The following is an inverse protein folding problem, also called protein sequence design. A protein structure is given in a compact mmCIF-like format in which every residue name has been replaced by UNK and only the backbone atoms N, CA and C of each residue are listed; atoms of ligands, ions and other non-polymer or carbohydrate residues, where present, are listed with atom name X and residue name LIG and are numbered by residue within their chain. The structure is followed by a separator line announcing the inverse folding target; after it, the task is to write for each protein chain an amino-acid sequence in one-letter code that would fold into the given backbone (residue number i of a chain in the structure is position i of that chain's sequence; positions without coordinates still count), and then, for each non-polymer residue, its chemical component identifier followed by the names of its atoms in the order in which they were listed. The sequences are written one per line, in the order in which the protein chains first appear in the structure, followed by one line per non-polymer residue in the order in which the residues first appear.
data_IF_685285032171
#
_entry.id   IF_685285032171
#
_cell.length_a   1.000
_cell.length_b   1.000
_cell.length_c   1.000
_cell.angle_alpha   90.00
_cell.angle_beta   90.00
_cell.angle_gamma   90.00
#
_symmetry.space_group_name_H-M   'P 1'
#
loop_
_entity.id
_entity.type
_entity.pdbx_description
1 polymer ?
#
# COMPACT_ATOMS: atom_id res chain seq x y z
N UNK A 1 -19.62 -4.26 -26.54
CA UNK A 1 -20.02 -4.31 -24.87
C UNK A 1 -21.35 -3.59 -24.38
N UNK A 2 -22.17 -3.00 -25.43
CA UNK A 2 -23.75 -3.13 -25.22
C UNK A 2 -24.52 -3.91 -25.20
N UNK A 3 -24.12 -5.55 -25.41
CA UNK A 3 -24.90 -6.16 -24.86
C UNK A 3 -24.59 -6.98 -23.60
N UNK A 4 -23.76 -6.30 -22.58
CA UNK A 4 -23.27 -7.06 -21.81
C UNK A 4 -24.40 -6.45 -20.41
N UNK A 5 -24.94 -7.08 -19.63
CA UNK A 5 -26.00 -6.70 -18.28
C UNK A 5 -24.81 -5.65 -17.48
N UNK A 6 -25.20 -4.99 -16.96
CA UNK A 6 -24.14 -4.28 -16.28
C UNK A 6 -23.73 -5.00 -14.96
N UNK A 7 -24.67 -6.08 -14.26
CA UNK A 7 -23.66 -7.01 -13.37
C UNK A 7 -22.42 -7.92 -14.14
N UNK A 8 -22.58 -8.32 -15.41
CA UNK A 8 -21.69 -8.62 -16.25
C UNK A 8 -20.37 -7.98 -16.21
N UNK A 9 -20.60 -6.58 -16.80
CA UNK A 9 -19.58 -5.70 -16.44
C UNK A 9 -18.79 -5.25 -15.78
N UNK A 10 -19.41 -5.03 -14.18
CA UNK A 10 -18.77 -5.18 -12.96
C UNK A 10 -18.20 -6.52 -13.21
N UNK A 11 -18.65 -7.48 -13.36
CA UNK A 11 -17.43 -8.64 -13.05
C UNK A 11 -16.56 -8.71 -14.33
N UNK A 12 -16.42 -8.30 -15.65
CA UNK A 12 -15.72 -8.50 -16.54
C UNK A 12 -14.59 -7.01 -15.73
N UNK A 13 -14.83 -6.19 -14.56
CA UNK A 13 -13.71 -5.20 -14.63
C UNK A 13 -13.17 -5.59 -13.19
N UNK A 14 -13.70 -6.34 -12.49
CA UNK A 14 -13.27 -6.76 -11.05
C UNK A 14 -12.25 -7.74 -11.90
N UNK A 15 -12.44 -9.01 -12.48
CA UNK A 15 -11.82 -9.39 -12.95
C UNK A 15 -10.66 -9.19 -13.92
N UNK A 16 -10.46 -8.54 -14.70
CA UNK A 16 -9.66 -7.08 -15.37
C UNK A 16 -8.79 -6.43 -14.47
N UNK A 17 -9.46 -5.92 -13.29
CA UNK A 17 -8.37 -5.02 -12.29
C UNK A 17 -7.52 -6.55 -11.62
N UNK A 18 -8.34 -7.67 -10.92
CA UNK A 18 -7.20 -8.20 -10.38
C UNK A 18 -6.42 -8.88 -11.21
N UNK A 19 -6.90 -9.68 -12.71
CA UNK A 19 -5.80 -9.99 -13.06
C UNK A 19 -4.22 -8.69 -13.49
N UNK A 20 -4.61 -7.63 -13.64
CA UNK A 20 -3.36 -6.80 -13.95
C UNK A 20 -2.78 -6.37 -12.82
N UNK A 21 -3.57 -6.59 -11.67
CA UNK A 21 -2.40 -6.09 -10.37
C UNK A 21 -1.92 -7.07 -9.22
N UNK A 22 -2.86 -8.33 -10.06
CA UNK A 22 -2.21 -9.60 -8.89
C UNK A 22 -1.22 -10.90 -9.64
N UNK A 23 -0.97 -10.28 -11.14
CA UNK A 23 -0.79 -11.12 -11.81
C UNK A 23 -1.24 -12.65 -12.67
N UNK A 24 -2.54 -13.04 -11.68
CA UNK A 24 -3.18 -14.24 -11.80
C UNK A 24 -4.76 -14.02 -11.54
N UNK A 25 -5.23 -14.98 -12.44
CA UNK A 25 -7.06 -14.85 -11.89
C UNK A 25 -7.54 -16.48 -12.25
N UNK A 26 -8.05 -16.93 -10.94
CA UNK A 26 -8.56 -18.24 -10.83
C UNK A 26 -10.61 -17.89 -11.14
N UNK A 27 -11.26 -19.03 -11.42
CA UNK A 27 -12.65 -19.31 -11.80
C UNK A 27 -12.94 -18.86 -9.98
N UNK A 28 -11.95 -19.50 -9.34
CA UNK A 28 -12.88 -19.64 -7.85
C UNK A 28 -13.09 -18.29 -7.30
N UNK A 29 -11.87 -17.69 -7.76
CA UNK A 29 -12.20 -16.12 -7.31
C UNK A 29 -13.04 -15.44 -7.36
N UNK A 30 -13.55 -15.49 -9.15
CA UNK A 30 -14.87 -15.05 -9.27
C UNK A 30 -15.86 -15.27 -9.13
N UNK A 31 -15.93 -16.56 -8.28
CA UNK A 31 -17.01 -17.38 -7.81
C UNK A 31 -17.34 -16.54 -6.56
N UNK A 32 -16.12 -17.05 -5.45
CA UNK A 32 -16.39 -16.35 -4.34
C UNK A 32 -16.62 -14.96 -4.30
N UNK A 33 -16.11 -14.32 -4.95
CA UNK A 33 -16.16 -12.64 -4.86
C UNK A 33 -17.66 -12.14 -5.43
N UNK A 34 -18.22 -13.13 -6.17
CA UNK A 34 -19.40 -12.59 -7.16
C UNK A 34 -20.66 -13.50 -6.18
N UNK A 35 -20.53 -14.90 -5.63
CA UNK A 35 -21.60 -15.53 -5.53
C UNK A 35 -21.89 -16.35 -6.79
N UNK A 36 -20.97 -16.65 -7.87
CA UNK A 36 -21.78 -17.29 -8.86
C UNK A 36 -21.61 -18.79 -9.08
N UNK A 37 -22.29 -19.47 -9.81
CA UNK A 37 -22.28 -20.54 -9.90
C UNK A 37 -20.39 -21.22 -11.05
N UNK A 38 -20.07 -21.69 -11.36
CA UNK A 38 -18.98 -22.48 -11.97
C UNK A 38 -19.34 -22.09 -13.80
N UNK A 39 -20.62 -21.99 -13.77
CA UNK A 39 -21.49 -21.78 -15.50
C UNK A 39 -21.08 -20.34 -15.78
N UNK A 40 -21.72 -20.19 -15.37
CA UNK A 40 -21.22 -18.14 -14.77
C UNK A 40 -19.96 -17.43 -15.02
N UNK A 41 -19.12 -18.14 -14.13
CA UNK A 41 -17.57 -17.64 -14.03
C UNK A 41 -17.34 -17.83 -15.44
N UNK A 42 -17.26 -19.25 -15.70
CA UNK A 42 -16.64 -19.82 -16.92
C UNK A 42 -17.14 -18.71 -18.49
N UNK A 43 -18.50 -18.56 -18.58
CA UNK A 43 -18.95 -17.53 -19.18
C UNK A 43 -18.13 -15.75 -18.96
N UNK A 44 -18.23 -15.54 -17.94
CA UNK A 44 -17.70 -14.18 -18.01
C UNK A 44 -15.98 -14.56 -18.69
N UNK A 45 -15.05 -15.04 -18.02
CA UNK A 45 -14.11 -15.50 -18.81
C UNK A 45 -14.16 -15.93 -19.65
N UNK A 46 -14.44 -16.40 -20.30
CA UNK A 46 -14.60 -16.65 -22.38
C UNK A 46 -15.33 -14.87 -22.67
N UNK A 47 -15.94 -14.78 -22.19
CA UNK A 47 -16.51 -13.48 -22.50
C UNK A 47 -15.22 -12.20 -22.33
N UNK A 48 -14.74 -11.91 -21.86
CA UNK A 48 -13.25 -10.85 -21.28
C UNK A 48 -12.77 -11.56 -22.30
N UNK A 49 -12.24 -12.55 -22.49
CA UNK A 49 -11.08 -13.14 -23.81
C UNK A 49 -11.41 -12.74 -25.56
N UNK A 50 -12.99 -13.12 -25.48
CA UNK A 50 -13.51 -12.69 -26.49
C UNK A 50 -13.28 -11.27 -27.38
N UNK A 51 -13.71 -10.43 -26.04
CA UNK A 51 -13.22 -8.82 -25.93
C UNK A 51 -11.87 -8.01 -26.27
N UNK A 52 -11.40 -9.28 -25.42
CA UNK A 52 -9.52 -8.65 -25.13
C UNK A 52 -8.57 -10.11 -25.23
N UNK A 53 -8.58 -10.63 -26.73
CA UNK A 53 -8.09 -11.73 -26.70
C UNK A 53 -6.80 -11.58 -26.73
N UNK A 54 -5.86 -10.73 -26.24
CA UNK A 54 -4.59 -10.74 -26.27
C UNK A 54 -4.07 -10.37 -24.51
N UNK A 55 -5.21 -10.05 -23.68
CA UNK A 55 -5.28 -10.17 -22.36
C UNK A 55 -4.64 -11.01 -21.61
N UNK A 56 -5.09 -12.23 -21.77
CA UNK A 56 -5.07 -13.48 -20.95
C UNK A 56 -4.64 -14.63 -21.50
N UNK A 57 -3.14 -15.32 -21.12
CA UNK A 57 -2.91 -16.68 -21.38
C UNK A 57 -3.76 -17.77 -19.95
N UNK A 58 -3.94 -18.90 -20.69
CA UNK A 58 -4.35 -20.06 -19.92
C UNK A 58 -3.38 -20.30 -19.18
N UNK A 59 -2.65 -20.70 -18.22
CA UNK A 59 -1.68 -21.73 -17.51
C UNK A 59 -2.69 -23.16 -17.14
N UNK A 60 -2.67 -23.87 -18.00
CA UNK A 60 -3.10 -24.88 -17.55
C UNK A 60 -2.07 -26.31 -16.51
N UNK A 61 -1.27 -26.15 -16.19
CA UNK A 61 -0.83 -26.48 -14.89
C UNK A 61 -0.71 -25.75 -13.70
N UNK A 62 -0.99 -24.61 -13.62
CA UNK A 62 -1.35 -23.90 -12.37
C UNK A 62 -2.98 -23.66 -12.46
N UNK A 63 -4.03 -23.73 -13.36
CA UNK A 63 -5.18 -24.32 -13.56
C UNK A 63 -5.60 -22.37 -13.28
N UNK A 64 -5.06 -21.22 -13.83
CA UNK A 64 -5.20 -20.00 -13.76
C UNK A 64 -4.79 -18.79 -15.33
N UNK A 65 -5.75 -17.84 -15.04
CA UNK A 65 -5.61 -17.12 -16.60
C UNK A 65 -4.08 -15.91 -15.72
N UNK A 66 -3.06 -15.53 -16.81
CA UNK A 66 -2.11 -14.65 -16.44
C UNK A 66 -2.20 -13.56 -17.72
N UNK A 67 -1.96 -11.94 -16.73
CA UNK A 67 -2.38 -11.17 -17.99
C UNK A 67 -0.99 -11.42 -18.72
N UNK A 68 -0.67 -10.88 -20.22
CA UNK A 68 0.12 -11.09 -21.30
C UNK A 68 1.19 -10.11 -21.33
N UNK A 69 2.24 -9.82 -22.21
CA UNK A 69 2.72 -8.48 -22.39
C UNK A 69 1.99 -8.07 -22.91
N UNK A 70 1.11 -8.08 -23.84
CA UNK A 70 0.17 -6.55 -24.27
C UNK A 70 -1.20 -6.46 -24.05
N UNK A 71 -1.13 -6.60 -22.80
CA UNK A 71 -2.24 -6.59 -21.94
C UNK A 71 -2.63 -4.47 -21.92
N UNK A 72 -3.79 -4.60 -21.77
CA UNK A 72 -4.51 -3.55 -22.15
C UNK A 72 -5.90 -3.83 -21.74
N UNK A 73 -5.94 -3.32 -20.19
CA UNK A 73 -7.45 -2.23 -19.75
C UNK A 73 -8.54 -2.24 -20.81
N UNK A 74 -9.57 -2.80 -21.32
CA UNK A 74 -10.53 -2.17 -21.23
C UNK A 74 -11.75 -1.43 -20.52
N UNK A 75 -11.57 -1.29 -19.46
CA UNK A 75 -12.49 -0.71 -18.16
C UNK A 75 -11.46 0.51 -17.85
N UNK A 76 -11.80 1.71 -17.45
CA UNK A 76 -11.14 2.80 -16.82
C UNK A 76 -10.55 2.21 -15.16
N UNK A 77 -9.35 2.49 -15.05
CA UNK A 77 -9.12 2.02 -13.62
C UNK A 77 -8.18 3.40 -12.96
N UNK A 78 -8.35 3.80 -12.20
CA UNK A 78 -8.42 4.54 -11.45
C UNK A 78 -7.17 3.81 -9.69
N UNK A 79 -6.06 5.12 -9.97
CA UNK A 79 -4.88 4.40 -9.10
C UNK A 79 -5.46 4.21 -7.42
N UNK A 80 -6.26 5.69 -7.19
CA UNK A 80 -6.82 5.93 -6.07
C UNK A 80 -7.79 4.49 -5.52
N UNK A 81 -8.83 4.17 -6.18
CA UNK A 81 -9.35 2.76 -6.23
C UNK A 81 -8.53 1.26 -6.09
N UNK A 82 -8.05 1.35 -6.86
CA UNK A 82 -7.14 0.13 -6.93
C UNK A 82 -6.23 0.12 -5.35
N UNK A 83 -5.86 1.37 -4.71
CA UNK A 83 -5.04 1.13 -3.80
C UNK A 83 -5.78 0.74 -2.57
N UNK A 84 -7.29 1.52 -2.57
CA UNK A 84 -8.06 1.39 -1.60
C UNK A 84 -8.89 0.17 -1.69
N UNK A 85 -8.48 -0.82 -2.46
CA UNK A 85 -9.14 -2.17 -2.97
C UNK A 85 -8.02 -3.18 -2.59
N UNK A 86 -6.36 -2.98 -2.97
CA UNK A 86 -5.47 -3.44 -1.79
C UNK A 86 -5.44 -3.39 -0.68
N UNK A 87 -5.63 -2.35 -0.30
CA UNK A 87 -5.44 -2.03 1.41
C UNK A 87 -6.86 -2.42 2.40
N UNK A 88 -8.14 -2.54 1.58
CA UNK A 88 -9.50 -3.00 2.75
C UNK A 88 -10.27 -3.54 1.62
N UNK A 89 -9.68 -4.11 0.98
CA UNK A 89 -10.76 -5.35 0.40
C UNK A 89 -11.97 -4.90 -0.58
N UNK A 90 -12.57 -3.77 -0.65
CA UNK A 90 -13.56 -3.65 -1.54
C UNK A 90 -13.03 -2.55 -2.42
N UNK A 91 -14.14 -2.03 -3.57
CA UNK A 91 -14.16 -1.11 -4.66
C UNK A 91 -13.43 -1.54 -6.05
N UNK A 92 -13.67 -3.07 -6.01
CA UNK A 92 -12.78 -3.80 -7.59
C UNK A 92 -14.45 -3.64 -8.41
N UNK A 93 -15.56 -2.68 -8.07
CA UNK A 93 -16.68 -3.02 -8.93
C UNK A 93 -16.25 -1.78 -10.41
N UNK A 94 -17.43 -1.17 -11.27
CA UNK A 94 -16.94 -0.73 -11.87
C UNK A 94 -17.37 0.66 -11.09
N UNK A 95 -16.21 1.77 -12.28
CA UNK A 95 -16.44 3.20 -11.45
C UNK A 95 -17.97 3.38 -12.08
N UNK A 96 -18.92 3.51 -11.60
CA UNK A 96 -19.87 4.77 -12.32
C UNK A 96 -19.99 5.55 -11.35
N UNK A 97 -19.73 7.09 -12.14
CA UNK A 97 -19.87 8.19 -11.78
C UNK A 97 -20.81 8.78 -11.37
N UNK A 98 -21.34 8.47 -10.35
CA UNK A 98 -22.37 8.64 -8.80
C UNK A 98 -22.40 10.60 -8.82
N UNK A 99 -23.11 11.07 -8.78
CA UNK A 99 -23.60 12.55 -8.57
C UNK A 99 -22.52 12.35 -7.05
N UNK A 100 -22.11 13.58 -6.77
CA UNK A 100 -22.00 13.99 -5.54
C UNK A 100 -23.11 13.89 -4.28
N UNK A 101 -23.29 13.27 -3.02
CA UNK A 101 -24.68 13.49 -2.75
C UNK A 101 -24.80 14.59 -1.83
N UNK A 102 -23.84 15.21 -1.60
CA UNK A 102 -23.49 16.42 -0.44
C UNK A 102 -21.82 16.50 -0.94
N UNK A 103 -22.03 18.28 -0.66
CA UNK A 103 -20.59 19.31 -0.91
C UNK A 103 -19.82 18.58 0.48
N UNK A 104 -18.65 18.43 -0.29
CA UNK A 104 -17.46 17.57 -0.08
C UNK A 104 -16.21 17.73 0.16
N UNK A 105 -15.23 17.97 0.80
CA UNK A 105 -13.92 18.44 -0.18
C UNK A 105 -12.73 18.01 0.81
N UNK A 106 -11.68 17.66 0.33
CA UNK A 106 -10.45 16.78 0.62
C UNK A 106 -9.17 17.06 -0.11
N UNK A 107 -8.45 16.84 -0.06
CA UNK A 107 -7.30 17.14 -0.39
C UNK A 107 -6.71 16.71 -1.87
N UNK A 108 -7.36 15.55 -2.05
CA UNK A 108 -7.64 15.12 -3.23
C UNK A 108 -6.33 14.64 -3.31
N UNK A 109 -6.19 13.54 -5.32
CA UNK A 109 -4.43 13.50 -5.16
C UNK A 109 -3.42 14.34 -5.86
N UNK A 110 -2.72 14.87 -4.69
CA UNK A 110 -1.59 15.65 -5.17
C UNK A 110 -0.28 15.23 -6.38
N UNK A 111 -0.07 13.47 -6.03
CA UNK A 111 0.53 12.81 -7.14
C UNK A 111 -0.26 11.79 -7.99
N UNK A 112 0.02 11.99 -8.82
CA UNK A 112 -0.33 10.85 -10.03
C UNK A 112 0.69 9.61 -10.15
N UNK A 113 0.04 8.17 -9.72
CA UNK A 113 0.51 7.10 -9.42
C UNK A 113 0.34 6.57 -11.01
N UNK A 114 1.37 5.84 -11.73
CA UNK A 114 1.57 5.19 -12.80
C UNK A 114 0.90 3.87 -12.60
N UNK A 115 -0.06 3.12 -13.67
CA UNK A 115 -0.58 2.36 -13.10
C UNK A 115 -0.20 1.26 -13.30
N UNK A 116 0.81 1.49 -14.71
CA UNK A 116 1.93 0.43 -14.80
C UNK A 116 2.87 0.24 -13.80
N UNK A 117 3.61 0.94 -13.08
CA UNK A 117 4.38 0.52 -12.04
C UNK A 117 4.02 0.16 -11.00
N UNK A 118 2.80 0.61 -10.96
CA UNK A 118 1.86 -0.35 -9.69
C UNK A 118 1.57 -1.72 -9.76
N UNK A 119 0.71 -2.24 -11.07
CA UNK A 119 1.03 -3.15 -11.21
C UNK A 119 1.81 -4.24 -11.59
N UNK A 120 2.83 -3.19 -12.11
CA UNK A 120 4.49 -4.42 -11.74
C UNK A 120 4.93 -4.58 -10.26
N UNK A 121 4.73 -3.90 -9.49
CA UNK A 121 5.11 -3.93 -8.14
C UNK A 121 4.30 -4.96 -7.19
N UNK A 122 2.74 -4.68 -7.35
CA UNK A 122 1.89 -5.50 -7.06
C UNK A 122 1.57 -7.42 -7.43
N UNK A 123 1.85 -7.15 -8.88
CA UNK A 123 2.41 -8.58 -9.37
C UNK A 123 3.59 -9.05 -8.72
N UNK A 124 4.90 -8.71 -8.64
CA UNK A 124 5.48 -8.90 -8.28
C UNK A 124 5.85 -9.62 -6.63
N UNK A 125 5.27 -8.91 -5.98
CA UNK A 125 4.50 -8.71 -4.66
C UNK A 125 3.60 -10.26 -4.23
N UNK A 126 2.93 -9.93 -4.75
CA UNK A 126 1.43 -11.33 -4.95
C UNK A 126 2.71 -12.78 -5.56
N UNK A 127 3.34 -12.57 -6.50
CA UNK A 127 4.12 -13.74 -7.08
C UNK A 127 5.42 -14.12 -6.00
N UNK A 128 6.07 -13.01 -4.92
CA UNK A 128 6.98 -12.69 -4.48
C UNK A 128 8.27 -13.35 -5.63
N UNK A 129 8.17 -11.98 -6.46
CA UNK A 129 9.29 -12.40 -7.60
C UNK A 129 9.96 -10.75 -7.14
N UNK A 130 11.51 -11.41 -7.68
CA UNK A 130 12.68 -10.21 -8.04
C UNK A 130 11.69 -8.93 -9.08
N UNK A 131 11.74 -7.76 -8.38
CA UNK A 131 11.63 -6.94 -9.37
C UNK A 131 13.04 -5.76 -9.76
N UNK A 132 13.36 -5.73 -10.50
CA UNK A 132 14.55 -4.94 -11.24
C UNK A 132 13.84 -3.08 -11.15
N UNK A 133 14.53 -1.88 -10.95
CA UNK A 133 14.01 -1.28 -10.67
C UNK A 133 15.18 -0.06 -11.02
N UNK A 134 14.45 0.68 -11.98
CA UNK A 134 15.63 2.16 -12.04
C UNK A 134 14.74 2.89 -10.89
N UNK A 135 15.66 3.83 -9.64
CA UNK A 135 14.94 4.29 -8.46
C UNK A 135 15.23 5.56 -8.38
N UNK A 136 14.88 6.92 -8.18
CA UNK A 136 15.36 8.36 -8.38
C UNK A 136 15.60 8.36 -6.78
N UNK A 137 16.57 8.01 -5.71
CA UNK A 137 17.15 8.64 -4.82
C UNK A 137 17.60 10.46 -4.68
N UNK A 138 16.82 10.68 -3.37
CA UNK A 138 17.44 11.47 -3.62
C UNK A 138 18.77 11.95 -2.78
N UNK A 139 19.22 10.76 -2.74
CA UNK A 139 20.68 11.58 -2.16
C UNK A 139 21.57 11.26 -3.23
N UNK A 140 21.08 9.99 -3.90
CA UNK A 140 22.11 9.32 -4.38
C UNK A 140 21.60 9.74 -6.67
N UNK A 141 20.70 10.47 -6.34
CA UNK A 141 20.04 10.42 -8.17
C UNK A 141 19.95 8.90 -8.33
N UNK A 142 19.45 8.68 -9.78
CA UNK A 142 19.19 7.55 -10.36
C UNK A 142 20.18 6.67 -9.97
N UNK A 143 19.43 5.24 -9.05
CA UNK A 143 20.10 3.94 -9.15
C UNK A 143 19.39 3.31 -9.82
N UNK A 144 19.81 1.89 -10.30
CA UNK A 144 19.49 0.58 -10.45
C UNK A 144 19.36 -0.51 -8.94
N UNK A 145 18.27 -1.08 -8.68
CA UNK A 145 17.96 -1.69 -7.65
C UNK A 145 17.33 -3.57 -8.07
N UNK A 146 17.75 -4.24 -7.03
CA UNK A 146 16.87 -5.54 -7.30
C UNK A 146 16.28 -5.46 -6.52
N UNK A 147 14.56 -5.36 -5.80
CA UNK A 147 14.25 -5.88 -5.15
C UNK A 147 13.13 -6.60 -4.56
N UNK A 148 12.73 -7.22 -3.94
CA UNK A 148 11.96 -8.40 -3.64
C UNK A 148 10.91 -7.64 -2.89
N UNK A 149 9.25 -7.10 -3.42
CA UNK A 149 8.32 -6.76 -2.88
C UNK A 149 7.73 -7.28 -1.57
N UNK A 150 7.73 -6.80 -0.46
CA UNK A 150 7.04 -7.86 0.44
C UNK A 150 5.33 -6.84 1.24
N UNK A 151 5.62 -5.95 0.91
CA UNK A 151 4.24 -5.18 1.53
C UNK A 151 4.24 -4.02 0.60
N UNK A 152 2.78 -3.43 0.59
CA UNK A 152 2.34 -1.90 0.15
C UNK A 152 2.63 -1.39 1.66
N UNK A 153 2.55 0.15 1.92
CA UNK A 153 2.73 1.28 2.68
C UNK A 153 2.08 2.34 2.28
N UNK A 154 0.71 3.30 3.11
CA UNK A 154 0.34 4.04 3.08
C UNK A 154 1.09 5.21 4.05
N UNK A 155 1.80 6.24 3.50
CA UNK A 155 2.67 6.98 4.92
C UNK A 155 1.09 8.42 5.29
N UNK A 156 0.02 8.54 3.92
CA UNK A 156 -0.62 9.04 4.28
C UNK A 156 -0.68 10.81 3.49
N UNK A 157 1.26 10.81 2.62
CA UNK A 157 1.02 11.27 1.56
C UNK A 157 1.41 10.87 0.14
N UNK A 158 2.40 9.63 0.31
CA UNK A 158 2.92 8.95 -0.54
C UNK A 158 2.97 7.54 -0.22
N UNK A 159 2.49 6.64 -1.45
CA UNK A 159 2.37 4.85 -1.15
C UNK A 159 3.71 4.56 -1.56
N UNK A 160 4.49 3.60 -0.58
CA UNK A 160 5.68 3.10 -0.85
C UNK A 160 5.36 1.27 -0.50
N UNK A 161 6.41 0.88 -1.81
CA UNK A 161 6.87 -0.77 -1.41
C UNK A 161 7.70 -1.08 -0.54
N UNK A 162 7.61 -1.56 0.20
CA UNK A 162 8.50 -2.10 1.49
C UNK A 162 9.31 -3.16 0.77
N UNK A 163 10.19 -3.80 0.62
CA UNK A 163 11.23 -4.62 -0.24
C UNK A 163 12.58 -5.05 0.34
N UNK A 164 13.17 -5.96 -0.01
CA UNK A 164 14.05 -6.64 0.37
C UNK A 164 15.21 -5.80 -0.96
N UNK A 165 15.95 -5.30 -0.15
CA UNK A 165 17.22 -4.33 -1.24
C UNK A 165 18.31 -5.37 -1.47
N UNK A 166 18.37 -5.85 -2.77
CA UNK A 166 19.44 -7.18 -2.52
C UNK A 166 21.18 -5.89 -2.83
N UNK A 167 21.14 -4.82 -3.33
CA UNK A 167 22.17 -4.20 -2.99
C UNK A 167 22.68 -4.04 -1.87
N UNK A 168 21.80 -3.80 -0.88
CA UNK A 168 22.70 -3.12 0.63
C UNK A 168 21.74 -4.11 1.64
N UNK A 169 21.39 -5.53 1.36
CA UNK A 169 20.96 -6.80 2.11
C UNK A 169 20.48 -7.09 3.23
N UNK A 170 19.13 -5.69 3.13
CA UNK A 170 18.42 -4.90 4.24
C UNK A 170 17.04 -4.89 3.87
N UNK A 171 15.92 -4.60 4.45
CA UNK A 171 14.65 -4.22 4.09
C UNK A 171 14.66 -2.72 3.94
N UNK A 172 13.96 -1.73 3.31
CA UNK A 172 13.49 -0.80 3.00
C UNK A 172 12.31 -0.52 1.99
N UNK A 173 11.94 0.47 2.05
CA UNK A 173 11.01 1.65 1.94
C UNK A 173 11.17 2.21 0.77
N UNK A 174 10.27 2.24 -0.34
CA UNK A 174 10.66 2.53 -1.69
C UNK A 174 9.35 2.91 -2.36
N UNK A 175 9.14 4.85 -1.97
CA UNK A 175 7.98 5.24 -2.84
C UNK A 175 8.11 5.09 -4.25
N UNK A 176 6.89 4.45 -4.69
CA UNK A 176 6.24 4.47 -5.84
C UNK A 176 6.07 5.00 -7.17
N UNK A 177 6.18 6.48 -6.79
CA UNK A 177 6.24 7.75 -8.08
C UNK A 177 7.69 7.96 -8.30
N UNK A 178 9.08 7.27 -7.39
CA UNK A 178 10.18 7.27 -7.52
C UNK A 178 10.94 6.29 -8.57
N UNK A 179 9.87 4.89 -9.19
CA UNK A 179 9.94 4.14 -10.10
C UNK A 179 10.16 4.72 -11.34
N UNK A 180 11.30 5.07 -12.04
CA UNK A 180 10.80 5.06 -13.23
C UNK A 180 11.30 4.04 -14.71
N UNK A 181 11.74 3.14 -14.38
CA UNK A 181 11.63 1.64 -14.72
C UNK A 181 11.62 0.70 -13.79
N UNK A 182 10.85 -0.23 -14.29
CA UNK A 182 10.80 -1.55 -14.04
C UNK A 182 10.86 -3.19 -14.96
N UNK A 183 11.57 -4.19 -14.48
CA UNK A 183 11.63 -5.27 -15.22
C UNK A 183 11.50 -6.27 -13.96
N UNK A 184 10.31 -6.97 -13.97
CA UNK A 184 9.90 -8.20 -13.39
C UNK A 184 11.09 -9.41 -14.00
N UNK A 185 11.25 -10.13 -12.88
CA UNK A 185 12.66 -11.52 -13.30
C UNK A 185 11.29 -12.29 -12.92
N UNK A 186 11.34 -13.74 -13.47
CA UNK A 186 11.32 -14.81 -13.20
C UNK A 186 11.97 -15.74 -12.02
N UNK A 187 13.07 -14.88 -11.23
CA UNK A 187 13.42 -15.27 -9.94
C UNK A 187 12.64 -14.55 -9.34
N UNK A 188 12.63 -16.07 -7.98
CA UNK A 188 11.63 -15.65 -6.66
C UNK A 188 12.71 -15.18 -5.80
N UNK A 189 12.21 -14.23 -4.78
CA UNK A 189 12.92 -14.18 -3.59
C UNK A 189 13.17 -15.37 -2.69
N UNK A 190 14.35 -15.41 -1.84
CA UNK A 190 14.53 -16.13 -1.35
C UNK A 190 14.12 -16.02 0.10
N UNK A 191 14.20 -17.12 1.08
CA UNK A 191 13.17 -16.95 2.60
C UNK A 191 13.50 -15.63 3.64
N UNK A 192 14.66 -15.12 3.26
CA UNK A 192 16.04 -14.48 4.41
C UNK A 192 15.20 -12.95 3.60
N UNK A 193 14.19 -13.01 1.93
CA UNK A 193 13.88 -11.70 1.51
C UNK A 193 12.49 -11.54 1.42
N UNK A 194 11.78 -12.47 2.36
CA UNK A 194 10.83 -12.52 2.67
C UNK A 194 10.14 -11.67 3.82
N UNK A 195 8.81 -11.61 3.43
CA UNK A 195 8.13 -10.54 4.65
C UNK A 195 7.86 -11.12 6.44
N UNK A 196 8.47 -12.46 6.28
CA UNK A 196 8.46 -13.04 7.69
C UNK A 196 9.70 -12.82 7.99
N UNK A 197 10.93 -12.21 7.36
CA UNK A 197 12.01 -12.06 7.56
C UNK A 197 12.36 -11.02 7.92
N UNK A 198 11.40 -9.60 7.91
CA UNK A 198 11.28 -8.30 8.07
C UNK A 198 11.14 -7.80 9.57
N UNK A 199 12.64 -8.03 10.50
CA UNK A 199 12.43 -8.12 12.05
C UNK A 199 10.89 -6.52 12.39
N UNK A 200 11.21 -5.47 12.15
CA UNK A 200 10.30 -4.22 11.84
C UNK A 200 9.00 -4.26 11.72
N UNK A 201 8.96 -5.25 10.69
CA UNK A 201 7.91 -5.92 10.09
C UNK A 201 6.57 -6.79 11.08
N UNK A 202 7.22 -7.27 11.86
CA UNK A 202 7.14 -8.13 12.43
C UNK A 202 6.46 -7.83 13.52
N UNK A 203 7.55 -6.61 14.36
CA UNK A 203 8.00 -6.07 15.26
C UNK A 203 5.85 -5.09 15.57
N UNK A 204 4.90 -5.38 16.85
CA UNK A 204 4.30 -4.81 16.65
C UNK A 204 4.38 -3.57 18.01
N UNK A 205 4.45 -2.46 17.86
CA UNK A 205 4.41 -1.12 18.68
C UNK A 205 3.33 -1.16 19.81
N UNK A 206 3.10 -0.75 21.05
CA UNK A 206 1.79 -0.12 21.47
C UNK A 206 2.38 1.05 21.54
N UNK A 207 1.70 2.01 21.02
CA UNK A 207 2.22 3.75 21.06
C UNK A 207 1.06 3.97 22.49
N UNK A 208 1.24 4.83 23.18
CA UNK A 208 0.67 5.38 23.87
C UNK A 208 0.27 7.03 23.67
N UNK A 209 -0.81 7.24 23.14
CA UNK A 209 -0.72 8.68 22.74
C UNK A 209 -1.65 9.70 24.06
N UNK A 210 -1.21 10.73 24.40
CA UNK A 210 -1.70 11.80 25.16
C UNK A 210 -2.40 12.99 24.96
N UNK A 211 -3.10 13.79 25.54
CA UNK A 211 -2.66 15.16 25.18
C UNK A 211 -1.89 15.55 25.39
N UNK A 212 -1.35 16.54 24.48
CA UNK A 212 -0.11 17.38 24.47
C UNK A 212 0.10 18.16 26.10
N UNK A 213 0.98 18.16 27.06
CA UNK A 213 1.37 19.06 28.56
C UNK A 213 0.46 20.33 27.98
N UNK A 214 1.29 20.76 27.21
CA UNK A 214 1.12 22.29 26.74
C UNK A 214 -0.37 22.89 26.44
N UNK A 215 -1.58 22.17 26.66
CA UNK A 215 -2.75 21.92 26.42
C UNK A 215 -3.62 22.67 27.36
N UNK A 216 -4.19 23.69 27.42
CA UNK A 216 -4.78 24.03 28.53
C UNK A 216 -6.38 23.60 28.58
N UNK A 217 -6.71 22.99 27.62
CA UNK A 217 -8.13 22.03 27.70
C UNK A 217 -8.22 20.88 27.60
N UNK A 218 -6.99 19.87 27.69
CA UNK A 218 -7.07 18.08 27.95
C UNK A 218 -7.98 17.79 27.07
N UNK A 219 -9.52 18.15 27.60
CA UNK A 219 -10.65 17.28 27.54
C UNK A 219 -11.63 17.75 25.91
N UNK A 220 -11.01 19.11 25.41
CA UNK A 220 -11.03 19.08 23.79
C UNK A 220 -10.54 17.39 22.99
N UNK A 221 -8.93 17.67 23.47
CA UNK A 221 -8.30 16.75 22.85
C UNK A 221 -8.94 14.71 23.19
N UNK A 222 -8.99 15.01 24.24
CA UNK A 222 -9.97 13.49 24.72
C UNK A 222 -10.71 13.64 24.25
N UNK A 223 -11.75 14.08 24.33
CA UNK A 223 -13.56 14.30 23.11
C UNK A 223 -12.73 13.62 21.72
N UNK A 224 -11.84 14.63 21.11
CA UNK A 224 -11.71 14.26 18.93
C UNK A 224 -11.34 13.01 19.22
N UNK A 225 -10.44 12.15 19.98
CA UNK A 225 -9.78 10.88 20.17
C UNK A 225 -10.56 9.58 20.80
N UNK A 226 -11.34 9.98 21.14
CA UNK A 226 -12.58 8.77 21.89
C UNK A 226 -11.52 8.36 23.14
N UNK A 227 -10.91 9.33 23.76
CA UNK A 227 -9.70 8.57 25.05
C UNK A 227 -10.66 8.55 26.07
N UNK A 228 -9.45 7.28 27.19
CA UNK A 228 -10.35 6.55 28.07
C UNK A 228 -9.18 6.58 29.04
N UNK A 229 -9.49 7.58 30.34
CA UNK A 229 -8.29 8.02 31.36
C UNK A 229 -7.05 8.89 30.52
N UNK A 230 -7.66 9.06 29.47
CA UNK A 230 -6.72 10.52 29.35
C UNK A 230 -5.36 9.86 28.13
N UNK A 231 -5.59 9.14 27.80
CA UNK A 231 -5.19 7.88 26.77
C UNK A 231 -5.84 7.66 25.78
N UNK A 232 -4.84 7.08 24.68
CA UNK A 232 -5.92 6.20 23.31
C UNK A 232 -4.48 5.28 22.51
N UNK A 233 -4.38 4.05 23.05
CA UNK A 233 -3.59 3.05 22.37
C UNK A 233 -3.39 2.77 21.21
N UNK A 234 -2.35 3.00 20.58
CA UNK A 234 -2.49 2.34 19.45
C UNK A 234 -1.21 1.22 18.56
N UNK A 235 -2.26 -0.14 18.21
CA UNK A 235 -0.94 -0.80 18.14
C UNK A 235 -0.12 -0.45 16.75
N UNK A 236 0.53 -0.64 16.11
CA UNK A 236 1.62 0.26 14.77
C UNK A 236 2.84 -0.86 14.98
N UNK A 237 3.07 -1.30 13.45
CA UNK A 237 3.93 -2.05 13.08
C UNK A 237 5.57 -0.91 13.23
N UNK A 238 6.68 -1.60 13.60
CA UNK A 238 7.69 -0.58 13.58
C UNK A 238 7.85 -0.05 12.33
N UNK A 239 7.86 -1.10 11.57
CA UNK A 239 8.61 -0.29 9.85
C UNK A 239 7.86 0.51 9.85
N UNK A 240 6.43 1.42 9.99
CA UNK A 240 5.71 2.26 9.72
C UNK A 240 5.32 3.20 10.84
N UNK A 241 5.91 2.60 12.19
CA UNK A 241 5.51 4.45 13.65
C UNK A 241 5.72 5.08 13.08
N UNK A 242 7.10 5.57 12.06
CA UNK A 242 7.57 7.32 12.32
C UNK A 242 6.56 7.72 11.64
N UNK A 243 6.01 7.03 10.39
CA UNK A 243 5.19 7.90 9.02
C UNK A 243 3.96 8.34 10.01
N UNK A 244 3.43 7.03 10.94
CA UNK A 244 2.28 7.50 11.23
C UNK A 244 2.46 8.59 12.13
N UNK A 245 3.38 8.45 13.63
CA UNK A 245 4.00 9.68 14.40
C UNK A 245 4.00 11.24 13.63
N UNK A 246 4.50 10.72 12.36
CA UNK A 246 4.54 12.20 11.63
C UNK A 246 3.05 12.62 11.05
N UNK A 247 2.58 11.64 10.19
CA UNK A 247 1.30 11.98 9.63
C UNK A 247 -0.14 12.77 11.00
N UNK A 248 0.03 11.87 11.85
CA UNK A 248 -0.82 12.87 13.14
C UNK A 248 -0.12 13.74 13.74
N UNK A 249 0.94 14.15 13.03
CA UNK A 249 2.46 15.32 14.20
C UNK A 249 1.93 15.42 15.94
N UNK A 250 2.41 14.12 16.01
CA UNK A 250 2.64 13.82 17.43
C UNK A 250 3.95 14.07 17.63
N UNK A 251 3.90 14.84 18.87
CA UNK A 251 5.39 15.55 19.48
C UNK A 251 5.93 13.76 20.42
N UNK A 252 6.86 13.47 19.85
CA UNK A 252 7.61 12.25 19.97
C UNK A 252 9.10 12.82 20.77
N UNK A 253 8.87 13.60 21.51
CA UNK A 253 10.23 13.98 21.84
C UNK A 253 9.96 14.03 23.63
N UNK A 254 11.19 13.35 24.30
CA UNK A 254 11.11 12.77 25.57
C UNK A 254 10.41 13.80 26.19
N UNK A 255 10.53 15.00 26.10
CA UNK A 255 10.26 16.36 26.88
C UNK A 255 9.10 16.85 26.44
N UNK A 256 8.45 16.92 25.45
CA UNK A 256 6.95 17.59 25.24
C UNK A 256 7.43 18.89 24.49
N UNK A 257 8.80 19.18 24.36
CA UNK A 257 9.60 20.20 23.72
C UNK A 257 8.94 20.48 22.28
N UNK A 258 7.77 20.10 21.58
CA UNK A 258 7.35 20.45 20.13
C UNK A 258 6.32 21.12 20.55
N UNK A 259 5.72 22.76 19.62
CA UNK A 259 4.49 23.22 19.98
C UNK A 259 3.69 22.61 20.01
N UNK A 260 2.70 22.84 21.06
CA UNK A 260 1.45 22.07 21.36
C UNK A 260 0.02 22.76 20.52
N UNK A 261 -0.05 23.76 19.48
CA UNK A 261 -0.75 24.06 18.19
C UNK A 261 -0.42 23.77 17.35
N UNK A 262 0.52 23.06 16.63
CA UNK A 262 0.79 22.00 15.76
C UNK A 262 0.84 20.65 16.38
N UNK A 263 0.98 20.20 17.43
CA UNK A 263 1.07 18.89 17.98
C UNK A 263 0.33 19.00 19.01
N UNK A 264 -1.03 18.43 18.68
CA UNK A 264 -2.21 18.18 19.80
C UNK A 264 -2.02 17.35 20.56
N UNK A 265 -1.00 15.73 20.45
CA UNK A 265 -0.85 14.81 20.96
C UNK A 265 0.70 14.12 21.15
N UNK A 266 1.36 13.40 22.03
CA UNK A 266 2.46 14.12 22.76
C UNK A 266 2.21 12.00 23.07
N UNK A 267 3.80 11.66 22.50
CA UNK A 267 3.69 10.10 22.50
C UNK A 267 4.76 9.51 24.12
N UNK A 268 3.53 9.30 24.98
CA UNK A 268 3.81 9.07 26.46
C UNK A 268 4.89 7.82 26.78
N UNK A 269 5.21 7.26 25.99
CA UNK A 269 6.09 5.71 25.72
C UNK A 269 7.15 6.16 24.35
N UNK A 270 7.89 7.15 24.82
CA UNK A 270 8.89 7.31 23.21
C UNK A 270 10.05 6.15 23.27
N UNK A 271 10.31 5.46 24.70
CA UNK A 271 11.11 4.22 24.44
C UNK A 271 10.67 3.25 23.80
N UNK A 272 9.23 3.03 23.20
CA UNK A 272 8.59 1.80 22.25
C UNK A 272 9.59 1.92 20.86
N UNK A 273 9.98 3.07 21.30
CA UNK A 273 10.67 3.46 19.29
C UNK A 273 12.37 3.24 19.33
N UNK A 274 12.86 2.23 20.81
CA UNK A 274 14.10 2.01 20.43
C UNK A 274 14.31 0.44 19.69
N UNK A 275 14.90 1.06 18.64
CA UNK A 275 15.40 0.01 17.83
C UNK A 275 14.65 0.24 16.15
N UNK A 276 13.65 1.32 16.37
CA UNK A 276 12.72 1.37 15.41
C UNK A 276 13.48 2.27 14.09
N UNK A 277 13.17 1.53 13.17
CA UNK A 277 14.31 2.73 12.10
C UNK A 277 13.40 3.84 11.70
N UNK A 278 12.11 3.39 11.56
CA UNK A 278 11.50 4.44 10.76
C UNK A 278 11.09 5.63 11.97
N UNK A 279 11.64 5.49 12.98
CA UNK A 279 11.36 6.94 14.23
C UNK A 279 12.00 7.74 13.79
N UNK A 280 13.18 7.70 13.17
CA UNK A 280 13.73 9.16 12.57
C UNK A 280 13.12 9.86 11.41
N UNK A 281 11.69 9.68 11.66
CA UNK A 281 10.47 10.36 11.20
C UNK A 281 9.44 11.13 11.67
N UNK A 282 9.58 10.56 13.11
CA UNK A 282 8.45 10.83 13.75
C UNK A 282 9.05 12.40 14.55
N UNK A 283 8.25 13.49 14.70
CA UNK A 283 8.37 14.50 15.05
C UNK A 283 8.99 14.13 16.31
N UNK A 284 10.60 15.61 16.56
CA UNK A 284 10.88 15.59 17.91
C UNK A 284 11.58 14.66 18.26
N UNK A 285 11.80 12.94 17.90
CA UNK A 285 12.64 12.26 18.00
C UNK A 285 13.81 12.15 18.28
N UNK A 286 14.92 12.51 19.28
CA UNK A 286 16.19 13.19 19.32
C UNK A 286 16.87 11.68 17.94
N UNK A 287 17.34 12.30 17.37
CA UNK A 287 18.25 11.88 16.08
C UNK A 287 19.57 11.19 16.40
N UNK A 288 19.54 10.30 17.15
CA UNK A 288 21.14 9.47 17.56
C UNK A 288 21.76 9.06 16.26
N UNK A 289 21.05 8.34 15.24
CA UNK A 289 20.70 7.25 14.26
C UNK A 289 20.04 8.16 12.74
N UNK A 290 20.20 9.71 13.04
CA UNK A 290 20.38 10.03 10.92
C UNK A 290 20.93 9.53 10.48
N UNK A 291 22.15 8.71 10.51
CA UNK A 291 23.33 8.59 9.73
C UNK A 291 22.96 7.21 8.88
N UNK A 292 22.01 6.46 9.03
CA UNK A 292 22.01 5.02 8.43
C UNK A 292 20.87 4.46 8.04
N UNK A 293 19.48 4.91 8.66
CA UNK A 293 18.29 4.69 7.55
C UNK A 293 18.17 5.23 5.79
N UNK A 294 18.79 6.17 5.80
CA UNK A 294 19.11 7.47 4.69
C UNK A 294 20.22 6.62 3.34
N UNK A 295 20.96 5.81 3.83
CA UNK A 295 21.51 5.03 3.17
C UNK A 295 20.66 3.94 2.39
#
# INVERSE_FOLDING_TARGET
MQDLSQAQRERLASLEMRAFFTGEIRRSEIEARFGIKPAASSRDLSAYRDLAPNNLDYDAAARCYRPTAEYKPLFEIQAERVLTWLQQGFGDGLDVKLKQVAPCEGPGGLRKLDLSTLAAVTRALCAKRVLRINYLSLQSGPTRREIVPVALADDGLRWHVRAFDRSKERFGDFVLTRITKFRELTAKGGECELLVADEQWARILELELVPHPGITWSKAIEADYGMQDGVVRVKVRAAVAGYILRRWSIDSSPDHSLDPASHHLWLRNPQTLYGVESAALAPGYPDTERALADA
#
